data_IF_644463917647
#
_entry.id   IF_644463917647
#
_cell.length_a   1.000
_cell.length_b   1.000
_cell.length_c   1.000
_cell.angle_alpha   90.00
_cell.angle_beta   90.00
_cell.angle_gamma   90.00
#
_symmetry.space_group_name_H-M   'P 1'
#
loop_
_entity.id
_entity.type
_entity.pdbx_description
1 polymer ?
#
# COMPACT_ATOMS: atom_id res chain seq x y z
N UNK A 1 -7.35 -32.81 -21.50
CA UNK A 1 -6.49 -31.35 -21.05
C UNK A 1 -7.52 -30.91 -20.39
N UNK A 2 -7.52 -31.14 -18.68
CA UNK A 2 -8.46 -29.70 -18.15
C UNK A 2 -7.61 -28.31 -17.99
N UNK A 3 -8.23 -27.32 -18.55
CA UNK A 3 -7.50 -25.79 -18.26
C UNK A 3 -8.03 -25.39 -16.94
N UNK A 4 -6.91 -25.17 -16.47
CA UNK A 4 -7.75 -24.56 -15.36
C UNK A 4 -7.56 -23.21 -15.66
N UNK A 5 -8.95 -22.28 -15.93
CA UNK A 5 -9.29 -21.10 -15.98
C UNK A 5 -9.17 -20.45 -14.87
N UNK A 6 -8.13 -18.85 -15.03
CA UNK A 6 -8.43 -17.85 -13.54
C UNK A 6 -9.39 -16.98 -14.52
N UNK A 7 -10.31 -16.53 -13.82
CA UNK A 7 -10.98 -15.70 -14.25
C UNK A 7 -11.06 -14.50 -13.14
N UNK A 8 -11.34 -13.02 -13.33
CA UNK A 8 -11.30 -11.69 -12.42
C UNK A 8 -12.54 -11.37 -12.43
N UNK A 9 -13.02 -11.44 -11.67
CA UNK A 9 -14.00 -11.06 -11.12
C UNK A 9 -14.82 -9.69 -10.80
N UNK A 10 -13.71 -9.01 -10.10
CA UNK A 10 -13.69 -7.48 -9.70
C UNK A 10 -12.39 -7.06 -9.04
N UNK A 11 -11.92 -5.75 -9.51
CA UNK A 11 -10.57 -5.06 -8.85
C UNK A 11 -11.03 -3.97 -7.92
N UNK A 12 -10.66 -3.51 -6.86
CA UNK A 12 -11.75 -2.60 -6.26
C UNK A 12 -10.80 -2.14 -4.95
N UNK A 13 -11.42 -1.12 -4.68
CA UNK A 13 -10.38 -0.41 -3.14
C UNK A 13 -11.23 -1.17 -2.25
N UNK A 14 -10.38 -1.29 -1.53
CA UNK A 14 -11.67 -1.78 0.35
C UNK A 14 -11.24 -0.17 0.95
N UNK A 15 -9.81 -0.17 1.41
CA UNK A 15 -9.52 1.27 1.96
C UNK A 15 -8.42 2.05 1.26
N UNK A 16 -8.31 3.36 1.63
CA UNK A 16 -7.01 4.28 1.02
C UNK A 16 -7.38 5.26 1.73
N UNK A 17 -5.74 5.64 2.22
CA UNK A 17 -5.62 7.05 3.28
C UNK A 17 -4.45 7.26 2.65
N UNK A 18 -4.33 8.47 2.47
CA UNK A 18 -3.28 9.36 2.49
C UNK A 18 -3.11 10.51 3.16
N UNK A 19 -2.00 10.23 3.89
CA UNK A 19 -1.69 11.46 4.91
C UNK A 19 -0.20 12.29 4.84
N UNK A 20 -0.22 13.47 4.89
CA UNK A 20 0.87 14.81 4.92
C UNK A 20 0.93 15.95 6.19
N UNK A 21 1.57 15.62 7.17
CA UNK A 21 1.18 15.99 8.36
C UNK A 21 1.92 17.57 8.15
N UNK A 22 2.89 17.45 6.88
CA UNK A 22 3.29 19.03 6.55
C UNK A 22 2.72 19.63 5.43
N UNK A 23 2.32 19.56 5.28
CA UNK A 23 1.22 20.42 4.34
C UNK A 23 0.29 21.72 4.60
N UNK A 24 0.24 22.37 3.97
CA UNK A 24 0.78 22.53 2.66
C UNK A 24 2.66 22.78 2.53
N UNK A 25 3.30 23.01 3.54
CA UNK A 25 4.59 23.72 3.65
C UNK A 25 5.78 22.82 3.67
N UNK A 26 5.60 22.21 2.71
CA UNK A 26 6.86 21.07 2.42
C UNK A 26 8.42 21.73 2.62
N UNK A 27 8.79 21.41 3.21
CA UNK A 27 10.57 22.06 3.09
C UNK A 27 10.95 22.13 2.35
N UNK A 28 12.07 22.97 1.83
CA UNK A 28 13.17 22.53 0.65
C UNK A 28 13.93 21.45 0.57
N UNK A 29 13.44 20.02 0.66
CA UNK A 29 14.43 19.08 1.13
C UNK A 29 16.03 19.01 0.09
N UNK A 30 17.34 19.28 0.84
CA UNK A 30 18.50 19.33 0.26
C UNK A 30 18.73 18.05 0.17
N UNK A 31 17.90 16.44 0.85
CA UNK A 31 18.62 14.84 1.15
C UNK A 31 17.14 14.68 0.77
N UNK A 32 17.13 13.22 -0.13
CA UNK A 32 15.98 12.40 -0.06
C UNK A 32 15.88 11.87 0.73
N UNK A 33 14.14 11.38 0.62
CA UNK A 33 13.58 10.98 2.03
C UNK A 33 13.95 9.69 2.48
N UNK A 34 13.36 9.11 3.61
CA UNK A 34 13.83 7.67 3.56
C UNK A 34 12.60 7.09 3.76
N UNK A 35 12.40 5.36 3.02
CA UNK A 35 11.46 5.33 2.28
C UNK A 35 11.20 3.62 2.97
N UNK A 36 10.24 3.41 3.78
CA UNK A 36 9.24 2.31 4.09
C UNK A 36 8.55 1.92 3.27
N UNK A 37 8.45 0.47 3.09
CA UNK A 37 7.55 -0.26 2.52
C UNK A 37 6.92 -1.50 3.07
N UNK A 38 5.70 -1.99 3.00
CA UNK A 38 5.23 -3.29 4.03
C UNK A 38 3.91 -3.54 2.97
N UNK A 39 3.99 -4.61 2.67
CA UNK A 39 3.29 -5.42 1.61
C UNK A 39 2.70 -6.17 2.57
N UNK A 40 1.78 -6.95 2.45
CA UNK A 40 0.79 -8.04 3.11
C UNK A 40 -0.26 -8.13 2.33
N UNK A 41 -0.30 -9.64 2.17
CA UNK A 41 -1.51 -10.01 1.66
C UNK A 41 -2.47 -11.29 2.51
N UNK A 42 -3.81 -11.30 2.14
CA UNK A 42 -4.73 -11.75 2.92
C UNK A 42 -5.42 -12.43 2.00
N UNK A 43 -5.62 -13.90 1.88
CA UNK A 43 -6.71 -14.76 1.71
C UNK A 43 -8.19 -14.64 1.81
N UNK A 44 -9.09 -14.89 1.19
CA UNK A 44 -10.13 -14.98 2.00
C UNK A 44 -11.11 -16.04 1.02
N UNK A 45 -11.39 -16.93 1.12
CA UNK A 45 -12.58 -18.36 0.49
C UNK A 45 -13.86 -17.95 0.63
N UNK A 46 -14.17 -17.67 -0.50
CA UNK A 46 -16.20 -16.74 -0.54
C UNK A 46 -17.06 -17.92 -1.33
N UNK A 47 -16.01 -19.24 -1.41
CA UNK A 47 -17.19 -20.87 -1.38
C UNK A 47 -17.36 -20.48 -2.84
N UNK A 48 -17.89 -21.57 -3.62
CA UNK A 48 -18.56 -21.81 -5.08
C UNK A 48 -17.15 -21.46 -5.80
N UNK A 49 -15.89 -21.82 -5.03
CA UNK A 49 -14.62 -21.38 -6.54
C UNK A 49 -14.29 -19.50 -6.65
N UNK A 50 -15.25 -19.24 -5.20
CA UNK A 50 -14.82 -17.64 -5.61
C UNK A 50 -13.54 -17.16 -4.73
N UNK A 51 -12.86 -16.59 -4.60
CA UNK A 51 -11.51 -16.17 -3.73
C UNK A 51 -11.32 -15.16 -4.07
N UNK A 52 -10.77 -13.82 -2.91
CA UNK A 52 -10.82 -12.80 -2.51
C UNK A 52 -9.22 -12.88 -1.92
N UNK A 53 -8.62 -12.16 -2.94
CA UNK A 53 -7.25 -11.61 -2.59
C UNK A 53 -7.09 -10.16 -2.23
N UNK A 54 -7.00 -9.61 -0.85
CA UNK A 54 -6.75 -8.33 -0.27
C UNK A 54 -4.89 -8.18 -0.13
N UNK A 55 -4.38 -7.11 -1.42
CA UNK A 55 -3.26 -7.08 -1.06
C UNK A 55 -3.47 -5.30 -0.39
N UNK A 56 -2.86 -5.55 0.74
CA UNK A 56 -2.33 -4.53 1.64
C UNK A 56 -1.01 -3.48 1.30
N UNK A 57 -0.72 -2.43 1.31
CA UNK A 57 0.43 -1.64 0.93
C UNK A 57 0.18 -0.78 1.75
N UNK A 58 1.20 -0.62 2.58
CA UNK A 58 1.90 0.74 3.30
C UNK A 58 2.81 1.31 3.11
N UNK A 59 2.79 2.25 2.39
CA UNK A 59 4.48 3.34 2.21
C UNK A 59 4.25 4.26 3.64
N UNK A 60 5.49 4.95 3.90
CA UNK A 60 5.85 6.29 4.55
C UNK A 60 7.55 6.59 3.76
N UNK A 61 6.78 7.80 3.69
CA UNK A 61 8.45 8.72 3.46
C UNK A 61 8.65 9.41 5.21
N UNK A 62 10.18 9.62 5.22
CA UNK A 62 9.90 10.04 6.29
C UNK A 62 11.15 10.97 5.96
N UNK A 63 11.58 11.98 6.58
CA UNK A 63 12.26 12.65 6.48
C UNK A 63 13.46 13.19 7.90
N UNK A 64 14.67 12.57 8.23
CA UNK A 64 15.39 12.65 9.29
C UNK A 64 15.47 13.82 9.80
N UNK A 65 14.44 14.40 11.15
CA UNK A 65 14.88 15.12 12.01
C UNK A 65 15.99 15.54 12.38
N UNK A 66 16.99 16.42 11.67
CA UNK A 66 18.24 17.07 12.59
C UNK A 66 17.76 17.50 13.41
N UNK A 67 18.05 17.17 14.65
CA UNK A 67 18.02 17.63 16.19
C UNK A 67 19.53 18.97 16.43
N UNK A 68 19.22 19.71 16.02
CA UNK A 68 20.38 21.30 16.46
C UNK A 68 20.00 20.76 17.83
N UNK A 69 21.59 20.72 18.26
CA UNK A 69 21.99 21.34 19.40
C UNK A 69 22.69 22.70 19.09
#
# INVERSE_FOLDING_TARGET
MKINEITLMGQYIKDLSFENPMAPNLPSQNKNPTINLDVNTTYLDLKNNNHEINLKIKSTASIKKILYL
#
